data_IF_222353808132
#
_entry.id   IF_222353808132
#
_cell.length_a   1.000
_cell.length_b   1.000
_cell.length_c   1.000
_cell.angle_alpha   90.00
_cell.angle_beta   90.00
_cell.angle_gamma   90.00
#
_symmetry.space_group_name_H-M   'P 1'
#
loop_
_entity.id
_entity.type
_entity.pdbx_description
1 polymer ?
#
# COMPACT_ATOMS: atom_id res chain seq x y z
N UNK A 1 -17.22 -1.72 56.51
CA UNK A 1 -16.12 -1.80 55.97
C UNK A 1 -15.50 -2.30 54.24
N UNK A 2 -16.43 -3.53 54.25
CA UNK A 2 -16.18 -3.90 53.07
C UNK A 2 -16.24 -3.24 51.35
N UNK A 3 -17.76 -2.60 52.11
CA UNK A 3 -18.25 -1.95 50.74
C UNK A 3 -17.54 -0.73 50.47
N UNK A 4 -16.86 -0.19 51.32
CA UNK A 4 -15.70 1.00 50.97
C UNK A 4 -14.47 0.85 50.62
N UNK A 5 -14.32 -0.80 50.37
CA UNK A 5 -12.92 -1.06 49.66
C UNK A 5 -13.17 -1.63 48.64
N UNK A 6 -14.36 -1.89 48.18
CA UNK A 6 -14.97 -1.90 46.45
C UNK A 6 -14.93 -0.85 46.09
N UNK A 7 -15.08 0.36 46.68
CA UNK A 7 -15.86 1.76 45.90
C UNK A 7 -14.16 2.11 45.59
N UNK A 8 -13.15 1.93 46.29
CA UNK A 8 -12.10 2.55 46.57
C UNK A 8 -11.32 1.60 45.48
N UNK A 9 -11.37 0.60 45.49
CA UNK A 9 -10.99 -0.13 44.14
C UNK A 9 -10.98 -0.27 42.75
N UNK A 10 -12.82 0.52 42.91
CA UNK A 10 -13.26 1.20 41.42
C UNK A 10 -13.22 1.78 41.00
N UNK A 11 -12.45 2.99 41.98
CA UNK A 11 -12.27 4.18 41.68
C UNK A 11 -10.37 4.49 41.08
N UNK A 12 -9.65 3.86 41.87
CA UNK A 12 -8.50 3.30 41.41
C UNK A 12 -8.25 2.63 39.93
N UNK A 13 -9.31 1.66 39.50
CA UNK A 13 -9.10 1.19 38.26
C UNK A 13 -10.04 2.40 37.16
N UNK A 14 -10.57 2.93 37.90
CA UNK A 14 -11.16 4.30 36.58
C UNK A 14 -10.39 5.14 36.03
N UNK A 15 -9.78 5.61 37.70
CA UNK A 15 -8.40 6.63 37.19
C UNK A 15 -7.07 6.18 36.71
N UNK A 16 -6.71 5.13 36.64
CA UNK A 16 -5.98 4.64 36.31
C UNK A 16 -5.93 4.15 34.49
N UNK A 17 -6.72 4.33 33.87
CA UNK A 17 -7.21 3.77 32.62
C UNK A 17 -6.89 4.72 31.57
N UNK A 18 -7.42 6.39 31.91
CA UNK A 18 -7.53 6.93 30.64
C UNK A 18 -5.85 7.52 30.21
N UNK A 19 -4.79 7.19 31.39
CA UNK A 19 -3.39 7.57 30.91
C UNK A 19 -2.90 6.61 30.23
N UNK A 20 -3.27 5.53 30.26
CA UNK A 20 -2.63 4.54 29.55
C UNK A 20 -3.46 4.22 27.93
N UNK A 21 -4.51 4.47 27.83
CA UNK A 21 -5.45 5.13 26.66
C UNK A 21 -4.31 6.11 25.67
N UNK A 22 -4.32 6.95 26.20
CA UNK A 22 -3.52 7.81 25.55
C UNK A 22 -2.48 8.13 24.56
N UNK A 23 -1.36 7.07 25.22
CA UNK A 23 -0.12 7.08 25.20
C UNK A 23 -0.34 6.21 23.83
N UNK A 24 -1.66 4.64 24.35
CA UNK A 24 -1.54 3.82 23.14
C UNK A 24 -2.47 4.69 21.87
N UNK A 25 -3.04 4.96 21.94
CA UNK A 25 -3.67 6.13 20.70
C UNK A 25 -2.98 7.37 20.02
N UNK A 26 -1.83 7.43 21.11
CA UNK A 26 -1.15 8.65 20.59
C UNK A 26 0.29 7.51 19.43
N UNK A 27 0.18 6.17 19.96
CA UNK A 27 1.22 5.14 19.14
C UNK A 27 0.50 5.16 17.94
N UNK A 28 -0.47 4.71 17.81
CA UNK A 28 -1.09 4.16 16.98
C UNK A 28 -1.58 4.82 15.90
N UNK A 29 -1.89 6.21 16.00
CA UNK A 29 -1.93 7.28 15.46
C UNK A 29 -0.77 7.83 14.69
N UNK A 30 0.42 7.70 15.16
CA UNK A 30 1.93 8.08 14.64
C UNK A 30 2.15 6.53 13.71
N UNK A 31 2.05 5.36 14.15
CA UNK A 31 1.79 4.60 13.06
C UNK A 31 1.18 4.68 11.40
N UNK A 32 -0.26 5.07 12.02
CA UNK A 32 -0.82 4.96 10.81
C UNK A 32 -0.84 6.46 10.31
N UNK A 33 0.10 7.37 10.35
CA UNK A 33 0.31 8.16 9.45
C UNK A 33 1.64 7.71 8.75
N UNK A 34 2.57 7.24 9.30
CA UNK A 34 3.66 6.87 8.98
C UNK A 34 3.64 6.11 7.27
N UNK A 35 1.84 4.85 7.77
CA UNK A 35 1.96 3.91 6.93
C UNK A 35 0.75 4.44 5.49
N UNK A 36 0.33 5.98 5.99
CA UNK A 36 -0.55 6.29 4.99
C UNK A 36 0.57 7.40 3.89
N UNK A 37 1.74 7.97 4.82
CA UNK A 37 2.70 8.36 4.26
C UNK A 37 3.43 7.44 3.13
N UNK A 38 3.62 6.23 3.69
CA UNK A 38 4.79 4.92 2.54
C UNK A 38 3.68 5.01 1.23
N UNK A 39 2.52 5.09 2.02
CA UNK A 39 0.93 4.07 0.89
C UNK A 39 0.58 5.35 0.05
N UNK A 40 0.53 6.51 0.60
CA UNK A 40 0.77 7.81 -0.56
C UNK A 40 2.21 7.95 -1.74
N UNK A 41 3.42 7.81 -1.35
CA UNK A 41 4.52 8.04 -2.48
C UNK A 41 4.52 6.58 -2.82
N UNK A 42 4.28 5.47 -2.79
CA UNK A 42 3.96 4.05 -3.80
C UNK A 42 3.02 4.42 -4.31
N UNK A 43 1.86 5.15 -4.42
CA UNK A 43 0.82 5.71 -4.96
C UNK A 43 1.24 5.97 -6.05
N UNK A 44 2.17 7.02 -5.76
CA UNK A 44 2.50 8.47 -6.67
C UNK A 44 3.52 8.07 -7.60
N UNK A 45 4.14 6.85 -6.89
CA UNK A 45 5.53 6.65 -8.10
C UNK A 45 4.79 5.33 -9.05
N UNK A 46 3.51 4.41 -8.67
CA UNK A 46 2.62 3.48 -9.45
C UNK A 46 2.04 4.49 -10.63
N UNK A 47 1.69 5.87 -10.29
CA UNK A 47 0.81 6.26 -11.01
C UNK A 47 2.19 7.06 -11.87
N UNK A 48 3.31 6.75 -12.41
CA UNK A 48 4.58 7.29 -12.98
C UNK A 48 4.56 6.62 -14.52
N UNK A 49 3.80 6.52 -15.06
CA UNK A 49 3.71 5.34 -16.17
C UNK A 49 5.07 6.19 -17.45
N UNK A 50 5.41 7.46 -17.23
CA UNK A 50 6.80 8.10 -17.44
C UNK A 50 8.49 7.15 -17.11
N UNK A 51 7.98 6.55 -16.02
CA UNK A 51 9.19 5.83 -15.59
C UNK A 51 9.32 4.87 -16.56
N UNK A 52 8.74 4.34 -17.08
CA UNK A 52 8.73 3.16 -17.73
C UNK A 52 9.30 3.23 -19.29
N UNK A 53 10.11 2.27 -19.55
CA UNK A 53 9.99 2.10 -20.97
C UNK A 53 9.98 1.37 -22.22
N UNK A 54 9.28 0.99 -23.03
CA UNK A 54 9.09 0.21 -23.27
C UNK A 54 9.45 -0.46 -24.59
N UNK A 55 10.20 -1.75 -24.67
CA UNK A 55 10.76 -2.11 -26.24
C UNK A 55 9.98 -2.99 -26.26
N UNK A 56 9.66 -3.04 -28.03
CA UNK A 56 9.18 -3.69 -28.75
C UNK A 56 9.86 -5.32 -29.12
N UNK A 57 9.39 -6.40 -28.71
CA UNK A 57 10.11 -7.50 -29.02
C UNK A 57 9.69 -8.36 -29.70
N UNK A 58 8.32 -8.34 -30.04
CA UNK A 58 7.55 -9.37 -31.46
C UNK A 58 6.42 -8.12 -31.73
N UNK A 59 5.75 -8.74 -33.44
CA UNK A 59 4.50 -8.76 -34.03
C UNK A 59 4.27 -9.74 -34.49
N UNK A 60 3.32 -10.72 -33.60
CA UNK A 60 2.23 -11.89 -34.80
C UNK A 60 0.84 -11.83 -35.23
N UNK A 61 0.75 -12.65 -35.72
CA UNK A 61 -1.12 -12.73 -35.54
C UNK A 61 -0.95 -14.27 -34.67
N UNK A 62 -2.38 -13.71 -33.91
CA UNK A 62 -2.60 -15.04 -33.23
C UNK A 62 -3.59 -15.94 -33.56
N UNK A 63 -3.84 -17.14 -32.82
CA UNK A 63 -4.74 -18.00 -33.37
C UNK A 63 -5.88 -17.68 -33.70
N UNK A 64 -6.32 -16.80 -33.31
CA UNK A 64 -8.18 -16.07 -33.67
C UNK A 64 -7.75 -15.01 -34.85
N UNK A 65 -6.40 -14.63 -35.53
CA UNK A 65 -6.35 -13.52 -36.45
C UNK A 65 -6.39 -12.57 -36.16
N UNK A 66 -5.99 -11.75 -34.81
CA UNK A 66 -5.83 -10.77 -34.14
C UNK A 66 -4.38 -10.37 -34.32
N UNK A 67 -3.78 -8.80 -34.88
CA UNK A 67 -2.62 -8.52 -34.98
C UNK A 67 -1.94 -8.19 -33.50
N UNK A 68 -1.18 -9.09 -32.86
CA UNK A 68 -0.58 -8.47 -31.55
C UNK A 68 0.98 -7.80 -31.45
N UNK A 69 1.22 -7.36 -30.58
CA UNK A 69 2.66 -7.01 -30.31
C UNK A 69 3.10 -7.22 -28.74
N UNK A 70 4.01 -7.65 -28.71
CA UNK A 70 4.68 -7.93 -27.40
C UNK A 70 6.11 -6.87 -26.70
N UNK A 71 5.83 -6.28 -26.00
CA UNK A 71 6.85 -5.30 -25.57
C UNK A 71 7.70 -6.08 -23.93
N UNK A 72 8.39 -5.67 -23.92
CA UNK A 72 9.81 -5.49 -22.97
C UNK A 72 9.44 -4.64 -22.22
N UNK A 73 8.89 -4.34 -20.74
CA UNK A 73 9.14 -2.84 -20.43
C UNK A 73 10.14 -2.88 -18.91
N UNK A 74 10.86 -2.04 -18.84
CA UNK A 74 11.89 -1.26 -16.90
C UNK A 74 11.59 -0.27 -16.70
N UNK A 75 11.30 -0.32 -15.40
CA UNK A 75 11.41 1.00 -14.84
C UNK A 75 12.27 1.87 -15.20
N UNK A 76 12.73 3.03 -15.09
CA UNK A 76 13.80 4.05 -15.30
C UNK A 76 14.53 4.28 -13.77
N UNK A 77 13.51 4.32 -13.05
CA UNK A 77 13.69 4.39 -11.58
C UNK A 77 14.38 3.55 -10.82
N UNK A 78 13.72 1.74 -11.13
CA UNK A 78 13.56 1.15 -10.26
C UNK A 78 14.06 -0.10 -11.20
N UNK A 79 15.15 -1.12 -11.33
CA UNK A 79 15.40 -2.06 -12.07
C UNK A 79 15.15 -2.91 -11.82
N UNK A 80 14.19 -3.28 -10.50
CA UNK A 80 13.78 -4.92 -10.28
C UNK A 80 12.33 -4.56 -10.84
N UNK A 81 11.26 -3.40 -10.98
CA UNK A 81 9.81 -3.23 -12.06
C UNK A 81 10.58 -3.23 -13.51
N UNK A 82 10.39 -4.70 -13.74
CA UNK A 82 9.90 -5.14 -15.49
C UNK A 82 9.28 -5.89 -15.78
N UNK A 83 9.20 -6.07 -17.43
CA UNK A 83 8.23 -7.26 -17.50
C UNK A 83 7.54 -7.78 -18.40
N UNK A 84 6.96 -8.46 -19.20
CA UNK A 84 6.13 -8.27 -20.31
C UNK A 84 4.75 -7.56 -20.55
N UNK A 85 4.41 -6.89 -21.54
CA UNK A 85 3.17 -6.18 -21.95
C UNK A 85 2.70 -6.63 -23.58
N UNK A 86 1.49 -7.22 -23.53
CA UNK A 86 1.25 -7.80 -25.13
C UNK A 86 -0.43 -6.79 -25.21
N UNK A 87 -0.04 -6.07 -26.41
CA UNK A 87 -1.36 -5.32 -26.76
C UNK A 87 -1.59 -6.19 -28.54
N UNK A 88 -2.91 -6.82 -28.26
CA UNK A 88 -3.82 -7.51 -29.20
C UNK A 88 -4.61 -5.89 -29.92
N UNK A 89 -4.74 -5.80 -31.30
CA UNK A 89 -5.73 -5.20 -32.11
C UNK A 89 -6.69 -5.44 -31.59
N UNK A 90 -7.74 -5.27 -30.88
CA UNK A 90 -9.38 -5.77 -31.09
C UNK A 90 -9.81 -5.16 -32.39
N UNK A 91 -10.65 -6.25 -33.15
CA UNK A 91 -11.65 -6.29 -34.14
C UNK A 91 -12.86 -5.25 -34.22
#
# INVERSE_FOLDING_TARGET
MKNVLLFLFLFTSLCCAPGYTSKLSKFLNKMDEEQKQRDAQEWQQDMNFGDFVFRLQQRYTDNHGQRCRDYEFRGRSNPYKHGYYTVCDDR
#
